data_IF_282891242455
#
_entry.id   IF_282891242455
#
_cell.length_a   1.000
_cell.length_b   1.000
_cell.length_c   1.000
_cell.angle_alpha   90.00
_cell.angle_beta   90.00
_cell.angle_gamma   90.00
#
_symmetry.space_group_name_H-M   'P 1'
#
loop_
_entity.id
_entity.type
_entity.pdbx_description
1 polymer ?
#
# COMPACT_ATOMS: atom_id res chain seq x y z
N UNK A 1 -9.42 8.76 -13.68
CA UNK A 1 -8.45 8.05 -13.35
C UNK A 1 -8.79 6.69 -12.69
N UNK A 2 -8.25 5.11 -13.60
CA UNK A 2 -8.57 4.20 -13.29
C UNK A 2 -7.34 3.32 -12.11
N UNK A 3 -8.31 3.31 -11.11
CA UNK A 3 -8.07 2.71 -9.70
C UNK A 3 -7.35 0.97 -9.99
N UNK A 4 -7.56 0.65 -11.18
CA UNK A 4 -6.56 -0.78 -10.61
C UNK A 4 -5.45 -0.63 -11.68
N UNK A 5 -5.68 0.13 -13.08
CA UNK A 5 -4.12 0.66 -13.58
C UNK A 5 -3.38 1.67 -13.10
N UNK A 6 -3.76 2.14 -11.75
CA UNK A 6 -2.80 2.98 -11.01
C UNK A 6 -1.92 2.22 -9.96
N UNK A 7 -2.97 0.91 -9.81
CA UNK A 7 -2.85 -0.62 -8.89
C UNK A 7 -1.18 -1.24 -9.58
N UNK A 8 -1.53 -1.36 -10.96
CA UNK A 8 -0.29 -1.90 -11.81
C UNK A 8 0.94 -1.15 -11.95
N UNK A 9 0.71 -0.04 -11.81
CA UNK A 9 1.23 0.93 -12.34
C UNK A 9 2.53 0.73 -11.05
N UNK A 10 2.26 1.32 -10.24
CA UNK A 10 2.39 1.17 -8.43
C UNK A 10 3.40 -0.11 -8.59
N UNK A 11 2.93 -1.19 -8.92
CA UNK A 11 3.68 -2.23 -8.69
C UNK A 11 4.43 -2.76 -9.55
N UNK A 12 4.36 -2.12 -10.86
CA UNK A 12 5.93 -2.15 -12.06
C UNK A 12 6.54 -1.11 -11.60
N UNK A 13 6.44 -0.18 -11.10
CA UNK A 13 7.75 0.88 -10.14
C UNK A 13 8.27 -0.29 -9.53
N UNK A 14 8.10 -0.62 -8.58
CA UNK A 14 8.52 -1.77 -7.86
C UNK A 14 9.10 -2.82 -8.36
N UNK A 15 8.48 -3.32 -9.23
CA UNK A 15 9.77 -4.31 -9.61
C UNK A 15 10.71 -4.12 -10.19
N UNK A 16 10.51 -3.02 -11.26
CA UNK A 16 11.72 -1.83 -11.53
C UNK A 16 13.42 -1.72 -10.39
N UNK A 17 12.66 -1.42 -9.66
CA UNK A 17 13.50 -1.01 -7.98
C UNK A 17 14.01 -2.02 -7.82
N UNK A 18 13.41 -3.61 -7.67
CA UNK A 18 13.90 -4.71 -7.60
C UNK A 18 14.97 -4.87 -9.13
N UNK A 19 14.53 -4.75 -9.89
CA UNK A 19 15.45 -5.45 -11.09
C UNK A 19 16.43 -3.87 -10.81
N UNK A 20 16.45 -2.79 -11.12
CA UNK A 20 17.96 -2.32 -10.74
C UNK A 20 19.05 -2.27 -9.46
N UNK A 21 18.16 -2.87 -8.37
CA UNK A 21 18.97 -3.22 -7.65
C UNK A 21 19.25 -4.40 -7.63
N UNK A 22 18.95 -5.68 -8.10
CA UNK A 22 19.95 -7.27 -8.52
C UNK A 22 20.47 -7.01 -9.73
N UNK A 23 20.79 -6.04 -10.40
CA UNK A 23 21.47 -5.54 -11.59
C UNK A 23 22.97 -5.20 -10.61
N UNK A 24 22.68 -4.65 -9.77
CA UNK A 24 23.83 -4.12 -8.67
C UNK A 24 25.04 -5.36 -8.39
N UNK A 25 25.77 -5.95 -8.61
CA UNK A 25 26.94 -7.01 -7.94
C UNK A 25 27.28 -7.04 -6.24
N UNK A 26 25.97 -6.35 -5.63
CA UNK A 26 26.28 -6.09 -4.64
C UNK A 26 25.72 -7.15 -3.94
N UNK A 27 26.29 -7.69 -2.33
CA UNK A 27 25.76 -8.81 -2.21
C UNK A 27 24.37 -8.21 -1.42
N UNK A 28 24.81 -6.64 -0.89
CA UNK A 28 23.65 -6.13 -0.08
C UNK A 28 22.46 -5.67 -0.51
N UNK A 29 22.59 -5.24 -1.81
CA UNK A 29 21.78 -5.07 -2.67
C UNK A 29 20.96 -5.79 -3.08
N UNK A 30 21.26 -7.28 -3.68
CA UNK A 30 20.79 -8.21 -4.04
C UNK A 30 19.95 -8.92 -3.21
N UNK A 31 20.39 -8.85 -1.64
CA UNK A 31 18.98 -8.88 -0.16
C UNK A 31 17.91 -8.17 -0.16
N UNK A 32 18.58 -7.33 -0.42
CA UNK A 32 17.61 -6.03 -0.09
C UNK A 32 16.40 -6.27 -1.50
N UNK A 33 16.50 -6.53 -3.41
CA UNK A 33 16.02 -6.58 -3.78
C UNK A 33 14.94 -8.01 -3.78
N UNK A 34 15.58 -9.26 -2.84
CA UNK A 34 14.86 -10.02 -2.82
C UNK A 34 14.09 -9.80 -1.61
N UNK A 35 14.12 -9.35 -0.29
CA UNK A 35 13.49 -8.55 0.41
C UNK A 35 12.34 -7.87 -0.21
N UNK A 36 12.60 -6.56 -0.60
CA UNK A 36 11.22 -6.20 -1.58
C UNK A 36 10.31 -6.90 -2.40
N UNK A 37 10.97 -8.07 -3.46
CA UNK A 37 10.13 -8.55 -4.21
C UNK A 37 9.23 -9.71 -3.25
N UNK A 38 9.65 -10.12 -1.73
CA UNK A 38 8.89 -10.76 -1.02
C UNK A 38 7.96 -9.84 -0.25
N UNK A 39 7.83 -8.43 0.09
CA UNK A 39 7.03 -7.58 0.57
C UNK A 39 6.07 -7.39 -0.67
N UNK A 40 6.44 -7.26 -2.22
CA UNK A 40 5.41 -6.79 -3.10
C UNK A 40 4.84 -8.25 -3.43
N UNK A 41 4.94 -9.13 -3.05
CA UNK A 41 4.26 -10.55 -3.33
C UNK A 41 3.50 -10.46 -1.95
N UNK A 42 3.33 -9.92 -0.41
CA UNK A 42 3.11 -10.00 0.63
C UNK A 42 1.72 -8.73 0.21
N UNK A 43 1.54 -8.16 -0.32
CA UNK A 43 0.63 -6.93 -0.51
C UNK A 43 -0.31 -6.62 -1.82
N UNK A 44 0.66 -7.42 -2.86
CA UNK A 44 -0.13 -7.41 -3.91
C UNK A 44 -1.33 -7.84 -3.96
N UNK A 45 -1.90 -8.86 -3.43
CA UNK A 45 -2.97 -9.70 -3.42
C UNK A 45 -4.34 -8.56 -2.77
N UNK A 46 -3.76 -7.77 -1.76
CA UNK A 46 -4.71 -7.10 -0.96
C UNK A 46 -5.13 -5.87 -1.47
N UNK A 47 -3.98 -5.40 -2.53
CA UNK A 47 -4.15 -4.03 -3.45
C UNK A 47 -5.22 -4.30 -4.72
N UNK A 48 -5.04 -5.58 -5.35
CA UNK A 48 -5.95 -6.18 -5.72
C UNK A 48 -7.23 -6.12 -5.72
N UNK A 49 -7.61 -7.08 -4.68
CA UNK A 49 -9.03 -6.94 -3.46
C UNK A 49 -9.55 -5.56 -3.06
N UNK A 50 -8.81 -4.77 -3.27
CA UNK A 50 -9.02 -3.36 -2.55
C UNK A 50 -9.83 -2.91 -4.02
N UNK A 51 -8.90 -2.84 -5.40
CA UNK A 51 -9.75 -2.40 -6.30
C UNK A 51 -10.64 -3.03 -7.11
N UNK A 52 -11.10 -4.26 -6.93
CA UNK A 52 -11.97 -5.02 -7.11
C UNK A 52 -13.49 -4.85 -6.03
N UNK A 53 -12.90 -4.59 -5.08
CA UNK A 53 -13.64 -4.28 -4.13
C UNK A 53 -14.41 -2.65 -4.00
N UNK A 54 -13.55 -1.83 -4.38
CA UNK A 54 -14.20 -0.75 -5.20
C UNK A 54 -14.72 -0.94 -6.29
N UNK A 55 -14.52 -1.17 -7.32
CA UNK A 55 -15.61 -1.70 -8.27
C UNK A 55 -16.95 -2.10 -7.88
N UNK A 56 -16.86 -3.05 -7.13
CA UNK A 56 -18.38 -3.74 -6.38
C UNK A 56 -19.23 -2.81 -5.64
N UNK A 57 -18.54 -1.60 -5.13
CA UNK A 57 -19.67 -0.49 -4.91
C UNK A 57 -19.44 0.33 -5.18
N UNK A 58 -18.94 0.95 -7.01
CA UNK A 58 -19.21 1.63 -6.80
C UNK A 58 -19.71 1.82 -8.67
N UNK A 59 -19.82 0.32 -9.11
CA UNK A 59 -19.86 -0.10 -10.53
C UNK A 59 -18.60 0.09 -11.64
N UNK A 60 -17.77 0.85 -11.30
CA UNK A 60 -16.88 1.17 -12.12
C UNK A 60 -15.05 1.53 -11.21
N UNK A 61 -14.39 1.34 -12.28
CA UNK A 61 -12.78 1.73 -11.63
C UNK A 61 -12.17 3.07 -11.87
N UNK A 62 -13.39 3.54 -12.10
CA UNK A 62 -12.70 5.20 -12.19
C UNK A 62 -12.99 6.04 -10.52
N UNK A 63 -11.74 6.32 -10.59
CA UNK A 63 -11.86 7.58 -9.21
C UNK A 63 -12.75 8.47 -9.28
N UNK A 64 -13.45 8.99 -10.36
CA UNK A 64 -14.57 10.19 -10.34
C UNK A 64 -16.01 9.85 -9.95
N UNK A 65 -15.90 8.36 -10.51
CA UNK A 65 -17.18 7.70 -9.69
C UNK A 65 -17.19 7.16 -8.10
N UNK A 66 -15.83 7.02 -7.69
CA UNK A 66 -15.58 6.55 -6.50
C UNK A 66 -16.40 7.95 -5.67
N UNK A 67 -15.48 9.36 -6.15
CA UNK A 67 -15.76 10.74 -5.27
C UNK A 67 -17.52 11.43 -5.37
N UNK A 68 -18.06 10.83 -6.36
CA UNK A 68 -19.45 10.83 -7.20
C UNK A 68 -20.89 9.82 -6.21
N UNK A 69 -20.13 9.29 -5.43
CA UNK A 69 -21.21 8.58 -4.57
C UNK A 69 -22.13 9.74 -3.56
N UNK A 70 -23.50 9.20 -3.03
CA UNK A 70 -23.99 9.64 -2.15
C UNK A 70 -23.56 9.55 -0.95
N UNK A 71 -22.95 8.81 -0.35
CA UNK A 71 -22.27 8.60 1.08
C UNK A 71 -21.09 7.78 0.92
N UNK A 72 -20.17 8.06 2.18
CA UNK A 72 -18.77 7.42 1.75
C UNK A 72 -18.86 6.28 1.63
N UNK A 73 -17.88 5.89 0.79
CA UNK A 73 -17.78 4.53 0.45
C UNK A 73 -16.96 3.39 1.82
N UNK A 74 -16.76 4.02 2.89
CA UNK A 74 -16.26 3.33 4.19
C UNK A 74 -17.48 2.81 4.89
N UNK A 75 -18.95 3.32 4.79
CA UNK A 75 -19.74 2.94 5.42
C UNK A 75 -20.06 1.64 4.73
N UNK A 76 -20.14 1.19 3.25
CA UNK A 76 -20.24 -0.29 3.19
C UNK A 76 -18.93 -1.03 2.71
N UNK A 77 -17.65 -0.84 2.66
CA UNK A 77 -16.64 -1.04 2.48
C UNK A 77 -15.61 -0.98 3.66
N UNK A 78 -16.19 -1.23 4.96
CA UNK A 78 -14.86 -1.06 5.71
C UNK A 78 -13.81 -2.48 5.77
N UNK A 79 -14.33 -3.70 5.66
CA UNK A 79 -13.00 -4.38 5.77
C UNK A 79 -12.07 -3.94 4.40
N UNK A 80 -12.40 -3.51 3.32
CA UNK A 80 -11.45 -3.19 2.47
C UNK A 80 -10.68 -2.14 2.67
N UNK A 81 -11.11 -1.05 3.29
CA UNK A 81 -10.55 0.03 4.44
C UNK A 81 -9.45 -0.29 5.29
N UNK A 82 -9.80 -1.34 5.93
CA UNK A 82 -8.91 -1.98 7.19
C UNK A 82 -7.91 -3.00 6.03
N UNK A 83 -8.14 -3.55 5.06
CA UNK A 83 -7.20 -4.33 4.05
C UNK A 83 -5.93 -3.01 3.59
N UNK A 84 -6.60 -2.02 3.37
CA UNK A 84 -5.85 -0.97 2.70
C UNK A 84 -4.70 -0.15 3.72
N UNK A 85 -5.00 -0.26 5.01
CA UNK A 85 -4.59 0.13 6.20
C UNK A 85 -3.57 -0.62 6.45
N UNK A 86 -3.91 -1.61 6.71
CA UNK A 86 -2.42 -3.06 6.89
C UNK A 86 -1.42 -3.18 5.23
N UNK A 87 -1.57 -2.52 4.38
CA UNK A 87 -1.04 -2.87 3.31
C UNK A 87 0.07 -1.21 3.27
N UNK A 88 -0.64 -0.52 3.82
CA UNK A 88 -0.14 1.10 3.85
C UNK A 88 1.13 0.95 4.60
N UNK A 89 1.10 -0.03 6.01
CA UNK A 89 2.29 0.09 6.86
C UNK A 89 2.99 -0.80 6.21
N UNK A 90 2.83 -1.99 5.15
CA UNK A 90 4.06 -2.51 4.78
C UNK A 90 4.67 -1.60 3.56
N UNK A 91 3.69 -0.87 3.01
CA UNK A 91 4.23 -0.16 1.63
C UNK A 91 5.06 1.11 1.92
N UNK A 92 4.84 1.55 3.36
CA UNK A 92 5.34 2.80 3.51
C UNK A 92 7.09 2.33 4.29
N UNK A 93 7.12 0.93 4.15
CA UNK A 93 8.55 0.39 4.86
C UNK A 93 9.15 0.90 5.96
N UNK A 94 7.82 1.54 6.81
CA UNK A 94 8.10 1.37 8.19
C UNK A 94 8.48 0.58 9.21
N UNK A 95 8.88 0.69 10.32
CA UNK A 95 8.57 -0.79 11.20
C UNK A 95 7.68 -0.66 11.54
N UNK A 96 6.94 -2.43 11.75
CA UNK A 96 7.68 -3.52 11.49
C UNK A 96 8.35 -3.77 10.35
N UNK A 97 7.57 -3.52 9.15
CA UNK A 97 8.03 -4.09 7.77
C UNK A 97 9.38 -3.46 6.92
N UNK A 98 9.80 -2.32 7.65
CA UNK A 98 11.48 -1.80 7.01
C UNK A 98 12.36 -3.22 6.66
N UNK A 99 11.87 -4.02 5.66
CA UNK A 99 12.80 -5.00 5.35
C UNK A 99 13.80 -4.86 4.41
N UNK A 100 13.16 -4.63 3.43
CA UNK A 100 14.21 -4.01 2.40
C UNK A 100 15.23 -3.29 1.94
N UNK A 101 14.86 -1.99 2.83
CA UNK A 101 15.07 -0.72 2.99
C UNK A 101 15.67 -0.03 4.52
N UNK A 102 16.72 0.12 4.73
CA UNK A 102 17.01 0.14 6.28
C UNK A 102 17.63 1.51 5.96
N UNK A 103 16.51 3.09 6.93
CA UNK A 103 17.18 4.38 7.16
C UNK A 103 18.39 4.23 8.52
N UNK A 104 18.33 3.41 8.96
CA UNK A 104 19.71 3.10 10.17
C UNK A 104 20.98 2.57 9.88
N UNK A 105 22.17 3.19 10.28
CA UNK A 105 23.07 2.50 9.64
C UNK A 105 23.46 1.12 10.12
N UNK A 106 22.90 0.36 11.04
CA UNK A 106 23.02 0.12 12.37
C UNK A 106 22.45 -1.79 12.01
N UNK A 107 21.32 -1.64 10.75
CA UNK A 107 20.60 -2.76 10.28
C UNK A 107 22.01 -3.49 8.98
N UNK A 108 21.63 -4.61 9.22
CA UNK A 108 22.03 -6.28 8.50
C UNK A 108 22.37 -6.08 7.05
N UNK A 109 21.44 -5.14 6.63
CA UNK A 109 21.94 -5.02 5.18
C UNK A 109 21.89 -3.35 4.64
N UNK A 110 22.69 -3.03 5.41
CA UNK A 110 22.84 -0.95 5.09
C UNK A 110 22.10 -0.43 4.74
N UNK A 111 21.72 -0.25 3.13
CA UNK A 111 20.98 0.60 2.46
C UNK A 111 19.89 -0.30 2.17
N UNK A 112 19.70 -1.38 2.33
CA UNK A 112 19.03 -2.48 1.52
C UNK A 112 19.08 -2.54 -0.25
N UNK A 113 18.29 -2.46 -0.95
CA UNK A 113 17.78 -2.11 -2.21
C UNK A 113 18.68 -0.52 -2.64
N UNK A 114 19.22 0.30 -2.08
CA UNK A 114 19.58 1.69 -2.29
C UNK A 114 20.96 1.44 -1.84
N UNK A 115 21.82 0.38 -1.83
CA UNK A 115 22.85 0.33 -1.44
C UNK A 115 24.01 0.65 -2.63
N UNK A 116 24.16 0.86 -3.58
CA UNK A 116 24.90 1.29 -4.70
C UNK A 116 24.23 2.30 -5.40
N UNK A 117 22.86 2.90 -4.78
CA UNK A 117 22.72 4.04 -5.40
C UNK A 117 22.88 5.23 -5.11
N UNK A 118 23.67 5.95 -6.09
CA UNK A 118 23.63 6.97 -5.47
C UNK A 118 23.53 8.81 -6.09
N UNK A 119 23.36 10.12 -6.14
CA UNK A 119 23.28 10.68 -6.97
C UNK A 119 21.91 11.13 -7.29
N UNK A 120 21.49 11.33 -8.80
CA UNK A 120 20.34 11.61 -9.63
C UNK A 120 19.61 9.67 -9.47
N UNK A 121 20.15 8.54 -9.19
CA UNK A 121 19.93 7.56 -9.39
C UNK A 121 18.60 7.63 -7.99
N UNK A 122 19.52 7.75 -6.69
CA UNK A 122 19.06 7.74 -5.12
C UNK A 122 17.56 8.37 -5.41
N UNK A 123 17.53 9.92 -5.82
CA UNK A 123 17.18 11.16 -5.47
C UNK A 123 15.71 10.75 -6.32
N UNK A 124 15.69 9.93 -7.92
CA UNK A 124 14.70 9.29 -8.78
C UNK A 124 13.77 8.28 -7.84
N UNK A 125 14.78 7.32 -7.23
CA UNK A 125 14.09 6.08 -5.79
C UNK A 125 13.19 7.19 -4.88
N UNK A 126 13.95 8.11 -4.49
CA UNK A 126 13.12 8.31 -3.37
C UNK A 126 12.27 9.58 -3.46
N UNK A 127 12.07 10.09 -4.59
CA UNK A 127 10.85 10.65 -5.28
C UNK A 127 9.68 9.64 -5.54
N UNK A 128 9.60 8.66 -5.96
CA UNK A 128 9.02 7.44 -6.18
C UNK A 128 8.42 7.18 -5.12
N UNK A 129 9.24 6.90 -4.28
CA UNK A 129 8.58 6.32 -2.48
C UNK A 129 7.83 7.72 -1.87
N UNK A 130 8.21 8.86 -2.45
CA UNK A 130 7.02 10.34 -1.90
C UNK A 130 5.81 10.39 -2.95
N UNK A 131 5.99 9.69 -4.14
CA UNK A 131 4.63 9.79 -5.05
C UNK A 131 3.93 8.85 -4.74
N UNK A 132 4.68 7.31 -4.34
CA UNK A 132 3.86 6.03 -3.84
C UNK A 132 2.85 6.52 -2.36
N UNK A 133 3.54 7.22 -1.32
CA UNK A 133 3.27 7.64 -0.37
C UNK A 133 1.84 8.46 -0.32
N UNK A 134 2.07 9.12 -1.21
CA UNK A 134 0.89 10.25 -1.27
C UNK A 134 -0.42 9.57 -2.24
N UNK A 135 0.22 8.97 -2.98
CA UNK A 135 -0.95 7.88 -3.72
C UNK A 135 -1.66 7.02 -2.81
N UNK A 136 -0.85 6.32 -2.31
CA UNK A 136 -1.64 5.66 -1.03
C UNK A 136 -2.47 6.41 0.06
N UNK A 137 -2.01 7.25 0.56
CA UNK A 137 -3.02 8.37 1.13
C UNK A 137 -4.03 8.86 0.61
N UNK A 138 -3.92 8.94 -1.01
CA UNK A 138 -5.31 9.19 -1.28
C UNK A 138 -6.25 8.52 -1.51
N UNK A 139 -5.62 7.52 -2.14
CA UNK A 139 -6.37 6.23 -1.47
C UNK A 139 -7.71 6.20 -0.33
N UNK A 140 -6.76 6.53 0.36
CA UNK A 140 -7.21 5.91 2.26
C UNK A 140 -8.60 7.65 2.21
N UNK A 141 -8.08 8.77 1.95
CA UNK A 141 -9.02 9.41 1.60
C UNK A 141 -10.16 9.41 0.60
N UNK A 142 -10.06 8.74 -0.65
CA UNK A 142 -10.94 8.27 -1.14
C UNK A 142 -12.06 7.46 -0.63
N UNK A 143 -12.27 6.68 1.01
CA UNK A 143 -13.31 5.98 1.34
C UNK A 143 -14.22 7.22 1.81
N UNK A 144 -13.86 8.28 1.88
CA UNK A 144 -14.58 9.57 2.83
C UNK A 144 -14.55 10.84 1.92
N UNK A 145 -14.65 10.37 0.87
CA UNK A 145 -15.11 11.82 -0.23
C UNK A 145 -16.54 11.20 -0.76
N UNK A 146 -17.65 11.87 -0.46
CA UNK A 146 -18.80 12.02 -1.33
C UNK A 146 -19.32 13.53 -1.72
N UNK A 147 -20.38 13.50 -2.53
CA UNK A 147 -21.06 15.04 -3.40
C UNK A 147 -21.14 16.13 -2.22
N UNK A 148 -20.09 16.23 -1.32
CA UNK A 148 -20.19 17.13 -0.34
C UNK A 148 -18.81 17.96 -0.30
N UNK A 149 -18.42 19.40 -0.69
CA UNK A 149 -17.15 19.91 -0.44
C UNK A 149 -16.84 19.77 0.92
N UNK A 150 -17.59 19.38 1.85
CA UNK A 150 -16.91 19.12 3.10
C UNK A 150 -16.26 17.80 3.17
N UNK A 151 -17.22 16.70 2.65
CA UNK A 151 -16.06 15.67 2.41
C UNK A 151 -15.01 15.74 2.05
N UNK A 152 -13.92 16.88 1.51
CA UNK A 152 -12.64 16.92 1.09
C UNK A 152 -12.01 17.26 2.61
N UNK A 153 -12.40 18.41 3.47
CA UNK A 153 -11.71 18.41 4.34
C UNK A 153 -11.73 17.30 5.71
N UNK A 154 -12.61 16.13 5.78
CA UNK A 154 -12.86 14.89 6.07
C UNK A 154 -11.78 14.11 5.73
N UNK A 155 -11.82 13.86 4.32
CA UNK A 155 -10.87 13.26 3.60
C UNK A 155 -9.28 13.60 4.02
N UNK A 156 -9.10 15.07 3.90
CA UNK A 156 -7.83 15.47 4.22
C UNK A 156 -7.22 15.48 5.63
N UNK A 157 -8.04 15.61 6.45
CA UNK A 157 -7.94 15.28 8.10
C UNK A 157 -7.73 13.53 8.47
N UNK A 158 -8.61 12.69 7.86
CA UNK A 158 -8.33 11.41 7.82
C UNK A 158 -7.05 10.75 7.28
N UNK A 159 -6.41 11.73 5.65
CA UNK A 159 -5.33 11.58 5.82
C UNK A 159 -4.19 11.40 6.45
N UNK A 160 -4.30 12.86 7.04
CA UNK A 160 -3.10 13.21 7.89
C UNK A 160 -3.13 12.49 9.40
N UNK A 161 -4.57 12.23 9.70
CA UNK A 161 -4.62 10.94 11.08
C UNK A 161 -4.36 9.51 10.75
N UNK A 162 -4.69 9.28 9.25
CA UNK A 162 -3.67 8.01 9.40
C UNK A 162 -1.91 7.86 8.80
N UNK A 163 -1.53 9.21 8.41
CA UNK A 163 -0.19 9.57 8.24
C UNK A 163 -0.01 9.35 9.53
N UNK A 164 -0.39 10.26 10.55
CA UNK A 164 0.60 10.48 12.24
C UNK A 164 0.48 8.86 13.26
N UNK A 165 -0.89 7.83 12.54
CA UNK A 165 -0.84 6.57 13.23
C UNK A 165 0.18 5.63 12.56
N UNK A 166 0.47 5.81 11.24
CA UNK A 166 1.67 4.96 11.06
C UNK A 166 3.01 5.26 11.54
N UNK A 167 3.12 6.61 11.27
CA UNK A 167 4.32 7.24 12.18
C UNK A 167 3.95 7.04 13.48
N UNK A 168 3.79 6.79 14.45
CA UNK A 168 3.70 6.06 15.99
C UNK A 168 3.93 4.47 15.93
N UNK A 169 3.01 4.15 14.55
CA UNK A 169 3.39 2.66 14.91
C UNK A 169 5.01 2.27 14.46
N UNK A 170 5.60 3.14 13.41
CA UNK A 170 6.95 3.16 13.15
C UNK A 170 8.22 3.18 14.54
N UNK A 171 7.45 3.94 15.42
CA UNK A 171 8.24 4.58 16.69
C UNK A 171 8.26 3.05 17.66
N UNK A 172 6.71 2.63 17.71
CA UNK A 172 6.02 2.14 18.73
C UNK A 172 6.66 0.27 18.29
N UNK A 173 6.52 -0.26 17.55
CA UNK A 173 6.99 -1.60 16.93
C UNK A 173 8.27 -1.91 16.30
N UNK A 174 8.48 -2.52 17.12
CA UNK A 174 10.11 -3.61 16.64
C UNK A 174 9.74 -4.35 15.02
N UNK A 175 10.63 -4.16 14.83
CA UNK A 175 11.12 -4.82 13.52
C UNK A 175 11.00 -6.57 13.42
N UNK A 176 9.87 -6.62 12.50
CA UNK A 176 9.44 -8.05 12.61
C UNK A 176 10.42 -8.87 11.21
N UNK A 177 9.67 -10.43 10.82
CA UNK A 177 10.77 -11.29 10.22
C UNK A 177 9.64 -11.09 9.01
N UNK A 178 10.57 -11.64 7.45
CA UNK A 178 9.98 -11.75 6.45
C UNK A 178 8.54 -12.48 6.14
N UNK A 179 8.55 -13.43 7.70
CA UNK A 179 7.70 -14.51 7.25
C UNK A 179 6.19 -13.77 7.75
N UNK A 180 6.07 -12.99 8.95
CA UNK A 180 5.11 -12.39 9.18
C UNK A 180 4.82 -11.27 8.93
N UNK A 181 5.59 -10.31 8.00
CA UNK A 181 5.39 -9.62 6.78
C UNK A 181 4.49 -10.54 5.88
N UNK A 182 4.71 -11.67 5.07
CA UNK A 182 4.00 -12.42 4.00
C UNK A 182 2.75 -13.26 4.80
N UNK A 183 2.68 -13.47 6.17
CA UNK A 183 1.41 -13.95 6.72
C UNK A 183 0.46 -12.85 7.08
N UNK A 184 0.87 -11.95 7.40
CA UNK A 184 0.11 -10.66 7.65
C UNK A 184 -0.75 -10.33 6.58
N UNK A 185 -0.05 -9.90 5.30
CA UNK A 185 -0.46 -9.67 3.91
C UNK A 185 -1.37 -10.38 3.15
N UNK A 186 -1.29 -11.79 3.38
CA UNK A 186 -2.31 -12.64 2.96
C UNK A 186 -3.25 -13.14 3.69
N UNK A 187 -3.38 -12.99 5.16
CA UNK A 187 -4.35 -13.15 6.04
C UNK A 187 -5.11 -12.32 5.72
N UNK A 188 -4.43 -10.74 5.95
CA UNK A 188 -5.51 -9.46 5.52
C UNK A 188 -6.00 -9.67 4.14
N UNK A 189 -5.38 -9.89 3.00
CA UNK A 189 -5.99 -10.34 1.68
C UNK A 189 -7.36 -11.19 2.01
N UNK A 190 -6.86 -12.22 2.35
CA UNK A 190 -8.18 -13.68 2.04
C UNK A 190 -9.72 -13.20 3.45
N UNK A 191 -8.52 -12.63 4.50
CA UNK A 191 -10.01 -12.28 5.27
C UNK A 191 -10.99 -11.30 5.21
N UNK A 192 -10.14 -10.18 5.05
CA UNK A 192 -10.96 -8.63 4.53
C UNK A 192 -11.53 -8.70 3.40
N UNK A 193 -11.17 -9.79 1.92
CA UNK A 193 -11.29 -9.52 0.67
C UNK A 193 -12.36 -10.33 0.65
N UNK A 194 -12.09 -11.72 1.14
CA UNK A 194 -13.57 -12.84 1.62
C UNK A 194 -14.65 -11.79 2.08
N UNK A 195 -14.34 -11.34 3.19
CA UNK A 195 -15.98 -10.96 4.03
C UNK A 195 -16.24 -9.66 3.16
N UNK A 196 -15.76 -8.73 2.42
CA UNK A 196 -16.52 -7.43 1.32
C UNK A 196 -16.87 -8.86 0.43
N UNK A 197 -16.71 -9.72 -0.21
CA UNK A 197 -17.26 -10.24 -1.28
C UNK A 197 -18.79 -11.30 -0.82
N UNK A 198 -18.54 -11.45 0.42
CA UNK A 198 -19.65 -12.33 1.21
C UNK A 198 -21.08 -11.22 0.54
N UNK A 199 -21.25 -10.23 1.16
CA UNK A 199 -22.69 -9.49 1.11
C UNK A 199 -22.82 -9.87 -0.92
N UNK A 200 -21.93 -9.63 -1.30
CA UNK A 200 -21.98 -9.72 -3.03
C UNK A 200 -22.61 -10.83 -3.59
N UNK A 201 -21.70 -12.29 -2.86
CA UNK A 201 -22.31 -13.69 -3.68
C UNK A 201 -23.45 -13.71 -2.81
N UNK A 202 -23.90 -13.28 -1.70
CA UNK A 202 -25.34 -13.33 -1.55
C UNK A 202 -26.50 -13.38 -1.96
N UNK A 203 -26.43 -11.79 -2.44
CA UNK A 203 -27.50 -10.66 -3.59
C UNK A 203 -27.43 -11.81 -4.48
N UNK A 204 -25.95 -12.07 -5.55
CA UNK A 204 -25.93 -13.22 -6.57
C UNK A 204 -26.57 -14.24 -6.37
N UNK A 205 -26.85 -14.71 -5.54
CA UNK A 205 -27.30 -16.56 -4.97
C UNK A 205 -28.67 -16.66 -4.65
N UNK A 206 -29.60 -15.48 -4.03
CA UNK A 206 -30.73 -15.41 -3.76
C UNK A 206 -31.55 -14.64 -4.49
#
# INVERSE_FOLDING_TARGET
SNTLLCAFMVTLAAIFVVLASASTQSPFAQVGADRELLQVMSYEPAVLLMSVGLYLATDSFDSIAVTGQSAPIIVYSVPIFLALLAVLTIKLRKSPFDLSYSHHAHQEIVQGVATEMSGGTLAKMTLMHWCETVLFLMWVGMFFVWDNPVSWVVALVVMAATYFVEVLIDNTFARSTWRSCFKLGWGVALVFGLLNLMPILVDVFI
#
